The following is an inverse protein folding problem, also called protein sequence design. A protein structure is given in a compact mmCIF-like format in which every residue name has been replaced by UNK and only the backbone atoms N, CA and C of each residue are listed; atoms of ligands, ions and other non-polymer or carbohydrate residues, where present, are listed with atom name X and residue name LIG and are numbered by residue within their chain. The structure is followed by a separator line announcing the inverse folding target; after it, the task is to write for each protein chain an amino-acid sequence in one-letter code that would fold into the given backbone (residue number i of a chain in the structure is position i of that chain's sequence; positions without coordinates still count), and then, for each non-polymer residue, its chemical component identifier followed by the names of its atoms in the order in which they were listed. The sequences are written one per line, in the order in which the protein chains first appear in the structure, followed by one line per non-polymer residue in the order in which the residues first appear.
data_IF_582075848655
#
_entry.id   IF_582075848655
#
_cell.length_a   1.000
_cell.length_b   1.000
_cell.length_c   1.000
_cell.angle_alpha   90.00
_cell.angle_beta   90.00
_cell.angle_gamma   90.00
#
_symmetry.space_group_name_H-M   'P 1'
#
loop_
_entity.id
_entity.type
_entity.pdbx_description
1 polymer ?
#
# COMPACT_ATOMS: atom_id res chain seq x y z
N UNK A 1 2.95 17.69 3.52
CA UNK A 1 4.26 17.43 3.56
C UNK A 1 5.17 18.74 2.34
N UNK A 2 6.65 19.29 2.61
CA UNK A 2 7.17 20.21 1.51
C UNK A 2 7.87 19.21 0.70
N UNK A 3 8.31 18.21 0.52
CA UNK A 3 8.79 17.25 0.45
C UNK A 3 8.49 16.38 -0.78
N UNK A 4 7.27 16.60 -1.21
CA UNK A 4 6.43 15.50 -1.65
C UNK A 4 6.64 16.13 -3.42
N UNK A 5 7.03 15.15 -4.18
CA UNK A 5 7.62 15.71 -5.51
C UNK A 5 6.31 14.99 -6.27
N UNK A 6 5.62 15.30 -7.38
CA UNK A 6 4.64 15.07 -8.22
C UNK A 6 5.67 14.46 -9.05
N UNK A 7 4.84 13.18 -9.96
CA UNK A 7 5.83 12.55 -11.28
C UNK A 7 5.25 13.21 -11.91
N UNK A 8 6.40 13.59 -13.00
CA UNK A 8 5.82 13.81 -14.39
C UNK A 8 4.93 13.11 -15.37
N UNK A 9 4.33 13.33 -16.36
CA UNK A 9 3.76 12.27 -17.52
C UNK A 9 4.67 12.16 -18.38
N UNK A 10 4.72 10.72 -18.27
CA UNK A 10 5.62 10.06 -19.15
C UNK A 10 4.77 8.58 -19.20
N UNK A 11 5.36 7.82 -20.27
CA UNK A 11 4.45 6.82 -21.12
C UNK A 11 4.30 5.44 -19.93
N UNK A 12 4.92 5.23 -18.71
CA UNK A 12 4.59 4.34 -18.01
C UNK A 12 3.24 4.81 -16.91
N UNK A 13 3.17 5.83 -16.89
CA UNK A 13 1.98 6.18 -16.18
C UNK A 13 0.46 6.70 -16.86
N UNK A 14 -0.91 6.50 -16.25
CA UNK A 14 -2.12 7.75 -16.71
C UNK A 14 -1.51 9.10 -16.44
N UNK A 15 -1.66 9.94 -17.32
CA UNK A 15 -1.42 11.00 -17.51
C UNK A 15 -2.69 12.29 -17.37
N UNK A 16 -2.61 13.45 -15.96
CA UNK A 16 -4.27 14.06 -16.54
C UNK A 16 -4.25 14.83 -18.04
N UNK A 17 -5.26 15.60 -17.84
CA UNK A 17 -5.49 16.18 -19.37
C UNK A 17 -4.30 16.99 -20.12
N UNK A 18 -3.70 17.91 -19.43
CA UNK A 18 -2.45 18.82 -19.22
C UNK A 18 -1.42 17.91 -20.04
N UNK A 19 -1.16 16.74 -19.60
CA UNK A 19 -0.20 15.54 -20.21
C UNK A 19 1.38 16.37 -18.66
N UNK A 20 0.76 16.95 -17.95
CA UNK A 20 2.14 17.66 -16.98
C UNK A 20 2.37 16.50 -15.76
N UNK A 21 1.48 15.64 -15.56
CA UNK A 21 1.57 15.20 -14.13
C UNK A 21 0.78 13.22 -13.86
N UNK A 22 1.63 12.55 -13.78
CA UNK A 22 0.99 11.36 -12.88
C UNK A 22 -0.25 10.88 -12.28
N UNK A 23 -1.17 10.60 -13.09
CA UNK A 23 -2.20 10.48 -12.38
C UNK A 23 -2.75 9.28 -11.83
N UNK A 24 -3.44 8.19 -10.69
CA UNK A 24 -4.17 7.27 -10.30
C UNK A 24 -5.98 7.49 -10.36
N UNK A 25 -6.52 6.47 -10.45
CA UNK A 25 -7.44 6.44 -10.35
C UNK A 25 -8.41 5.22 -10.03
N UNK A 26 -9.02 4.93 -8.75
CA UNK A 26 -8.99 3.70 -8.07
C UNK A 26 -10.41 3.37 -7.65
N UNK A 27 -10.74 2.55 -7.75
CA UNK A 27 -12.45 2.03 -7.66
C UNK A 27 -12.32 0.93 -6.72
N UNK A 28 -12.94 0.76 -6.10
CA UNK A 28 -12.96 -0.67 -4.89
C UNK A 28 -14.27 -1.31 -5.32
N UNK A 29 -13.86 -2.52 -4.24
CA UNK A 29 -15.27 -3.63 -5.06
C UNK A 29 -16.43 -2.81 -4.15
N UNK A 30 -16.36 -1.90 -2.71
CA UNK A 30 -17.36 -1.68 -2.22
C UNK A 30 -17.76 -0.29 -3.19
N UNK A 31 -17.70 -0.05 -3.88
CA UNK A 31 -18.14 1.21 -4.91
C UNK A 31 -17.30 2.56 -4.43
N UNK A 32 -16.86 2.90 -3.48
CA UNK A 32 -15.94 3.91 -3.38
C UNK A 32 -14.55 3.99 -4.35
N UNK A 33 -14.71 5.03 -4.14
CA UNK A 33 -13.34 5.41 -4.94
C UNK A 33 -11.99 6.28 -4.80
N UNK A 34 -10.82 6.68 -5.09
CA UNK A 34 -10.00 7.26 -4.70
C UNK A 34 -9.18 7.58 -5.99
N UNK A 35 -8.85 8.88 -6.09
CA UNK A 35 -8.00 9.70 -7.65
C UNK A 35 -7.16 10.94 -6.86
N UNK A 36 -5.87 11.25 -7.71
CA UNK A 36 -5.03 12.09 -7.20
C UNK A 36 -4.23 11.41 -7.97
N UNK A 37 -2.92 12.42 -7.96
CA UNK A 37 -1.52 12.75 -8.25
C UNK A 37 -0.91 11.85 -7.98
N UNK A 38 0.18 11.06 -8.91
CA UNK A 38 1.16 10.15 -8.28
C UNK A 38 2.57 11.21 -8.00
N UNK A 39 3.37 11.00 -6.91
CA UNK A 39 4.73 11.88 -6.57
C UNK A 39 5.59 10.63 -5.56
N UNK A 40 6.52 11.49 -4.90
CA UNK A 40 7.17 10.84 -4.17
C UNK A 40 7.35 11.27 -3.06
N UNK A 41 7.70 10.98 -1.69
CA UNK A 41 8.34 11.79 -0.82
C UNK A 41 8.77 10.42 0.31
N UNK A 42 9.56 11.05 1.79
CA UNK A 42 9.70 9.83 2.84
C UNK A 42 8.53 9.19 3.59
N UNK A 43 8.56 7.97 3.30
CA UNK A 43 7.56 7.38 4.18
C UNK A 43 8.55 6.78 5.32
N UNK A 44 7.74 6.93 6.48
CA UNK A 44 7.94 6.31 7.93
C UNK A 44 7.21 5.25 8.43
N UNK A 45 7.62 4.34 9.13
CA UNK A 45 6.87 3.44 9.61
C UNK A 45 6.33 3.84 11.02
N UNK A 46 6.79 4.67 11.61
CA UNK A 46 6.94 5.34 13.36
C UNK A 46 8.17 5.59 13.80
N UNK A 47 8.03 5.57 14.85
CA UNK A 47 9.11 5.68 16.19
C UNK A 47 9.56 4.12 16.41
N UNK A 48 8.82 3.40 16.76
CA UNK A 48 9.15 2.07 16.98
C UNK A 48 9.31 1.00 16.06
N UNK A 49 9.50 1.58 14.86
CA UNK A 49 10.14 0.77 13.63
C UNK A 49 11.57 0.81 13.45
N UNK A 50 12.48 -0.31 13.16
CA UNK A 50 13.17 -0.11 12.83
C UNK A 50 13.78 -0.15 11.27
N UNK A 51 12.84 0.05 10.37
CA UNK A 51 13.19 0.46 9.31
C UNK A 51 13.50 2.21 9.21
N UNK A 52 14.56 2.23 8.54
CA UNK A 52 14.86 3.48 8.40
C UNK A 52 13.89 3.95 7.20
N UNK A 53 13.24 6.02 7.46
CA UNK A 53 12.60 6.23 6.19
C UNK A 53 12.97 6.02 5.16
N UNK A 54 12.37 5.68 3.79
CA UNK A 54 12.57 5.65 2.49
C UNK A 54 11.71 6.46 1.50
N UNK A 55 12.32 6.41 0.73
CA UNK A 55 11.70 7.53 -0.31
C UNK A 55 11.12 6.79 -1.05
N UNK A 56 9.83 6.68 -1.66
CA UNK A 56 8.26 5.95 -1.99
C UNK A 56 7.49 6.63 -3.04
N UNK A 57 6.85 6.16 -3.71
CA UNK A 57 5.85 6.77 -4.65
C UNK A 57 4.42 6.53 -4.15
N UNK A 58 3.32 7.31 -3.95
CA UNK A 58 2.52 7.08 -3.74
C UNK A 58 1.34 7.99 -4.19
N UNK A 59 0.04 7.90 -4.10
CA UNK A 59 -1.03 8.57 -4.27
C UNK A 59 -0.90 10.03 -3.65
N UNK A 60 -0.72 11.43 -3.98
CA UNK A 60 -1.65 12.26 -3.07
C UNK A 60 -3.30 12.28 -3.68
N UNK A 61 -4.01 12.03 -3.19
CA UNK A 61 -5.21 12.20 -2.93
C UNK A 61 -6.05 13.39 -2.96
N UNK A 62 -6.91 13.75 -3.83
CA UNK A 62 -7.32 14.89 -4.56
C UNK A 62 -9.26 14.92 -4.28
N UNK A 63 -9.66 13.62 -4.53
CA UNK A 63 -11.22 12.87 -4.35
C UNK A 63 -10.86 11.30 -4.18
N UNK A 64 -11.97 11.60 -3.34
CA UNK A 64 -12.91 10.52 -2.22
C UNK A 64 -14.40 10.45 -2.58
N UNK A 65 -14.62 8.83 -2.55
CA UNK A 65 -16.13 8.92 -2.79
C UNK A 65 -16.45 7.56 -1.73
N UNK A 66 -17.50 7.49 -1.76
CA UNK A 66 -18.31 6.50 -0.62
C UNK A 66 -17.88 6.28 0.84
N UNK A 67 -17.73 5.04 1.35
CA UNK A 67 -16.99 4.87 2.85
C UNK A 67 -15.71 5.20 2.75
N UNK A 68 -14.89 5.33 1.88
CA UNK A 68 -13.54 6.53 2.21
C UNK A 68 -13.77 7.42 2.61
N UNK A 69 -14.53 8.32 2.24
CA UNK A 69 -15.02 9.60 2.86
C UNK A 69 -15.48 9.17 4.22
N UNK A 70 -16.13 8.41 4.68
CA UNK A 70 -17.25 8.33 5.64
C UNK A 70 -15.97 8.51 6.92
N UNK A 71 -14.98 7.35 6.39
CA UNK A 71 -14.26 7.01 7.75
C UNK A 71 -13.21 7.53 7.84
N UNK A 72 -13.29 8.69 7.15
CA UNK A 72 -12.18 10.07 7.79
C UNK A 72 -10.48 9.44 7.98
N UNK A 73 -10.26 8.58 7.47
CA UNK A 73 -9.30 7.93 7.26
C UNK A 73 -8.04 8.90 6.62
N UNK A 74 -6.69 8.58 7.16
CA UNK A 74 -5.78 9.92 6.69
C UNK A 74 -4.84 9.52 5.09
N UNK A 75 -5.79 7.99 4.66
CA UNK A 75 -4.97 7.65 3.20
C UNK A 75 -4.98 5.70 3.75
N UNK A 76 -4.75 5.23 2.68
CA UNK A 76 -5.25 3.65 2.52
C UNK A 76 -3.41 3.15 2.11
N UNK A 77 -3.23 2.62 3.06
CA UNK A 77 -2.16 1.66 2.41
C UNK A 77 -2.22 0.10 1.77
N UNK A 78 -2.17 0.35 0.85
CA UNK A 78 -2.66 -1.76 -0.20
C UNK A 78 -1.22 -2.32 -0.10
N UNK A 79 -1.70 -3.19 0.50
CA UNK A 79 -0.86 -4.46 0.85
C UNK A 79 -0.54 -5.46 -0.53
N UNK A 80 -1.14 -5.01 -1.66
CA UNK A 80 -1.26 -6.52 -2.86
C UNK A 80 0.10 -5.84 -3.50
N UNK A 81 -0.23 -7.60 -4.33
CA UNK A 81 1.05 -6.97 -5.26
C UNK A 81 1.33 -5.79 -6.12
N UNK A 82 1.91 -5.22 -6.71
CA UNK A 82 2.20 -4.39 -7.75
C UNK A 82 3.31 -3.42 -7.85
N UNK A 83 3.73 -2.79 -9.03
CA UNK A 83 5.19 -2.03 -8.59
C UNK A 83 5.16 -0.88 -7.89
N UNK A 84 3.56 -0.09 -7.94
CA UNK A 84 3.50 0.90 -6.89
C UNK A 84 3.32 0.59 -5.00
N UNK A 85 3.12 -0.58 -5.10
CA UNK A 85 2.93 -1.15 -3.63
C UNK A 85 4.50 -0.82 -2.84
N UNK A 86 3.62 -0.21 -1.71
CA UNK A 86 4.90 -0.30 -0.74
C UNK A 86 5.80 -1.12 -0.44
N UNK A 87 5.29 -2.52 -0.01
CA UNK A 87 5.91 -3.53 0.31
C UNK A 87 6.70 -3.42 -0.68
N UNK A 88 6.33 -3.89 -2.50
CA UNK A 88 7.40 -4.39 -3.51
C UNK A 88 8.32 -3.10 -3.55
N UNK A 89 7.44 -1.76 -3.35
CA UNK A 89 8.86 -1.04 -3.46
C UNK A 89 10.31 -0.96 -2.44
N UNK A 90 9.57 -1.16 -1.17
CA UNK A 90 10.49 -1.66 -0.44
C UNK A 90 11.78 -2.78 -0.72
N UNK A 91 11.02 -3.85 -0.82
CA UNK A 91 11.45 -4.51 -1.68
C UNK A 91 12.43 -4.90 -2.69
N UNK A 92 12.04 -4.09 -3.60
CA UNK A 92 12.81 -3.87 -4.75
C UNK A 92 14.13 -2.64 -4.76
N UNK A 93 13.99 -2.03 -3.42
CA UNK A 93 14.92 -1.50 -3.00
C UNK A 93 16.02 -2.24 -2.25
N UNK A 94 15.81 -3.12 -1.73
CA UNK A 94 16.25 -4.45 -0.62
C UNK A 94 16.86 -3.97 0.47
N UNK A 95 15.41 -3.11 1.16
CA UNK A 95 15.11 -2.99 2.02
C UNK A 95 14.57 -3.95 3.13
N UNK A 96 13.74 -5.06 3.09
CA UNK A 96 13.14 -5.81 3.51
C UNK A 96 12.86 -7.32 2.51
N UNK A 97 12.72 -8.08 2.92
CA UNK A 97 12.41 -9.72 2.39
C UNK A 97 10.86 -9.80 1.65
N UNK A 98 10.69 -10.44 0.45
CA UNK A 98 9.37 -10.43 -0.01
C UNK A 98 8.04 -11.33 0.86
N UNK A 99 7.61 -10.15 2.01
CA UNK A 99 6.65 -11.25 2.65
C UNK A 99 6.76 -9.96 3.55
N UNK A 100 5.31 -10.08 4.53
CA UNK A 100 4.84 -8.97 5.53
C UNK A 100 3.96 -10.00 6.30
N UNK A 101 3.59 -9.72 7.22
CA UNK A 101 2.81 -10.42 8.27
C UNK A 101 1.93 -9.49 8.67
N UNK A 102 0.53 -9.85 9.41
CA UNK A 102 -0.48 -8.80 10.68
C UNK A 102 -0.61 -9.82 11.81
N UNK A 103 -0.69 -8.91 12.46
CA UNK A 103 -1.53 -9.39 14.10
C UNK A 103 -2.35 -8.48 14.61
N UNK A 104 -3.30 -8.69 14.57
CA UNK A 104 -4.77 -7.95 15.50
C UNK A 104 -5.01 -8.66 16.63
N UNK A 105 -5.26 -7.77 17.78
CA UNK A 105 -5.21 -7.53 18.63
C UNK A 105 -6.85 -8.47 19.56
N UNK A 106 -7.63 -8.48 18.34
CA UNK A 106 -8.71 -8.87 18.62
C UNK A 106 -9.78 -7.81 19.12
N UNK A 107 -11.35 -8.05 18.54
CA UNK A 107 -11.92 -7.16 18.29
C UNK A 107 -12.00 -6.02 19.68
N UNK A 108 -12.05 -7.00 21.00
CA UNK A 108 -12.56 -6.12 22.38
C UNK A 108 -11.43 -5.68 22.65
N UNK A 109 -10.37 -5.89 22.36
CA UNK A 109 -8.84 -5.17 22.88
C UNK A 109 -8.10 -4.35 21.61
N UNK A 110 -8.50 -4.00 20.53
CA UNK A 110 -7.82 -3.58 19.37
C UNK A 110 -6.43 -3.47 19.27
N UNK A 111 -6.14 -2.72 18.39
CA UNK A 111 -4.67 -2.98 18.25
C UNK A 111 -4.09 -4.01 17.71
N UNK A 112 -2.47 -4.22 17.39
CA UNK A 112 -1.86 -5.30 16.43
C UNK A 112 -0.53 -4.66 16.18
N UNK A 113 0.19 -5.71 15.28
CA UNK A 113 1.10 -5.26 14.63
C UNK A 113 1.27 -5.76 13.35
N UNK A 114 2.05 -4.81 12.56
CA UNK A 114 2.40 -5.23 11.24
C UNK A 114 3.87 -5.34 11.28
N UNK A 115 4.77 -6.86 10.27
CA UNK A 115 5.65 -6.62 9.95
C UNK A 115 5.90 -6.39 8.74
N UNK A 116 7.02 -6.09 8.39
CA UNK A 116 7.23 -5.79 6.74
C UNK A 116 8.81 -6.67 6.97
N UNK A 117 9.03 -7.41 5.50
CA UNK A 117 9.89 -8.55 6.05
C UNK A 117 9.63 -9.85 6.56
N UNK A 118 10.22 -10.37 6.25
CA UNK A 118 10.39 -12.08 6.99
C UNK A 118 10.51 -11.97 8.61
N UNK A 119 9.83 -12.48 9.36
CA UNK A 119 9.94 -13.05 10.92
C UNK A 119 9.95 -14.58 10.78
N UNK A 120 10.79 -15.33 11.86
CA UNK A 120 10.51 -16.57 12.03
C UNK A 120 8.65 -17.21 12.15
N UNK A 121 8.36 -18.07 11.31
CA UNK A 121 6.98 -18.64 11.27
C UNK A 121 6.98 -19.00 12.62
N UNK A 122 5.60 -19.34 13.18
CA UNK A 122 5.19 -20.50 14.31
C UNK A 122 5.69 -22.08 13.50
N UNK A 123 5.74 -22.83 14.65
CA UNK A 123 5.89 -24.25 14.06
C UNK A 123 4.59 -24.70 13.52
N UNK A 124 3.62 -24.43 14.06
CA UNK A 124 2.03 -24.82 13.23
C UNK A 124 1.31 -24.04 12.71
N UNK A 125 2.17 -22.88 11.88
CA UNK A 125 1.78 -21.78 10.85
C UNK A 125 1.58 -23.08 9.12
N UNK A 126 0.11 -23.16 9.06
CA UNK A 126 -0.23 -23.26 7.69
C UNK A 126 -0.54 -22.66 6.49
N UNK A 127 0.10 -23.25 5.67
CA UNK A 127 0.63 -21.92 4.25
C UNK A 127 -0.52 -22.40 3.22
N UNK A 128 -0.79 -21.44 2.28
CA UNK A 128 -1.29 -22.16 1.13
C UNK A 128 -0.39 -20.98 0.02
N UNK A 129 -1.32 -21.86 -1.32
CA UNK A 129 0.09 -21.51 -2.60
C UNK A 129 -0.91 -20.42 -3.02
N UNK A 130 -0.86 -18.95 -3.49
CA UNK A 130 -1.47 -18.23 -4.24
C UNK A 130 -1.47 -18.30 -5.41
N UNK A 131 -2.34 -18.05 -6.43
CA UNK A 131 -2.54 -18.19 -7.60
C UNK A 131 -1.96 -17.46 -8.39
N UNK A 132 -1.29 -18.31 -9.32
CA UNK A 132 -0.33 -17.19 -10.37
C UNK A 132 -0.86 -16.37 -11.12
N UNK A 133 -2.28 -16.91 -11.54
CA UNK A 133 -2.84 -16.39 -12.72
C UNK A 133 -3.40 -14.69 -12.26
N UNK A 134 -3.82 -14.77 -10.89
CA UNK A 134 -4.86 -13.70 -9.67
C UNK A 134 -3.69 -12.81 -9.44
N UNK A 135 -2.53 -12.23 -9.71
CA UNK A 135 -2.06 -11.52 -8.87
C UNK A 135 -2.25 -10.25 -8.37
N UNK A 136 -3.44 -9.74 -8.93
CA UNK A 136 -4.08 -8.41 -9.02
C UNK A 136 -5.57 -9.15 -8.00
N UNK A 137 -5.91 -9.81 -7.86
CA UNK A 137 -7.14 -9.98 -6.88
C UNK A 137 -6.90 -10.65 -5.34
N UNK A 138 -7.63 -9.79 -4.33
CA UNK A 138 -7.65 -10.09 -2.82
C UNK A 138 -7.24 -11.43 -2.50
N UNK A 139 -6.55 -12.16 -1.79
CA UNK A 139 -6.35 -13.10 -1.39
C UNK A 139 -7.61 -13.00 -0.22
N UNK A 140 -8.76 -14.00 -0.31
CA UNK A 140 -10.06 -14.54 0.45
C UNK A 140 -8.87 -15.58 1.75
N UNK A 141 -8.44 -15.16 2.18
CA UNK A 141 -8.16 -16.07 3.72
C UNK A 141 -9.81 -16.84 3.99
N UNK A 142 -10.36 -18.05 3.16
CA UNK A 142 -11.10 -18.85 3.94
C UNK A 142 -10.91 -19.35 5.12
N UNK A 143 -11.67 -19.39 6.30
CA UNK A 143 -11.32 -20.09 7.82
C UNK A 143 -11.89 -21.24 7.15
#
# INVERSE_FOLDING_TARGET
STSYQSLKCNIECKCDSEREHCIYDRQYAEMSSSSGILGEDIVSFGNLSELSPQRAVFGCENMETGDLYSQHADGIMGLGRGDLSIVDQLVGKGVISDSFSLCYGGMDVGGGAMVLGGISPPADMVYTRSDPERRYIHQYLTY
#
